data_IF_120197087164
#
_entry.id   IF_120197087164
#
_cell.length_a   1.000
_cell.length_b   1.000
_cell.length_c   1.000
_cell.angle_alpha   90.00
_cell.angle_beta   90.00
_cell.angle_gamma   90.00
#
_symmetry.space_group_name_H-M   'P 1'
#
loop_
_entity.id
_entity.type
_entity.pdbx_description
1 polymer ?
#
# COMPACT_ATOMS: atom_id res chain seq x y z
N UNK A 1 -15.87 -0.29 13.21
CA UNK A 1 -14.96 0.48 12.36
C UNK A 1 -15.96 0.47 11.06
N UNK A 2 -16.57 1.94 10.43
CA UNK A 2 -17.42 2.02 9.41
C UNK A 2 -16.66 1.03 8.62
N UNK A 3 -17.69 0.23 7.59
CA UNK A 3 -17.48 -0.94 6.82
C UNK A 3 -18.10 -0.39 5.14
N UNK A 4 -18.74 0.71 5.69
CA UNK A 4 -19.22 1.29 4.24
C UNK A 4 -18.55 1.71 3.69
N UNK A 5 -17.37 1.97 3.42
CA UNK A 5 -15.97 2.33 2.35
C UNK A 5 -15.01 1.40 1.93
N UNK A 6 -14.64 1.55 0.94
CA UNK A 6 -13.01 0.94 0.75
C UNK A 6 -11.83 1.54 1.95
N UNK A 7 -11.67 0.91 2.10
CA UNK A 7 -10.28 0.85 3.26
C UNK A 7 -9.13 -0.37 3.39
N UNK A 8 -8.01 0.03 3.62
CA UNK A 8 -6.96 -0.52 4.12
C UNK A 8 -7.05 -1.13 5.70
N UNK A 9 -6.39 -2.15 4.97
CA UNK A 9 -6.40 -3.42 6.09
C UNK A 9 -5.05 -3.64 5.97
N UNK A 10 -4.47 -4.50 7.10
CA UNK A 10 -3.38 -5.33 6.77
C UNK A 10 -3.05 -6.56 8.35
N UNK A 11 -2.97 -7.41 7.76
CA UNK A 11 -2.79 -8.91 8.47
C UNK A 11 -1.34 -8.31 9.79
N UNK A 12 -1.90 -8.49 11.38
CA UNK A 12 -1.38 -8.15 12.47
C UNK A 12 -0.33 -9.54 12.60
N UNK A 13 -0.43 -10.51 11.98
CA UNK A 13 0.41 -11.75 12.32
C UNK A 13 1.64 -12.22 11.21
N UNK A 14 2.76 -11.64 11.66
CA UNK A 14 3.75 -12.05 10.61
C UNK A 14 4.74 -12.54 11.49
N UNK A 15 5.64 -13.29 10.37
CA UNK A 15 6.89 -13.73 10.83
C UNK A 15 8.44 -13.68 10.74
N UNK A 16 9.43 -13.91 11.20
CA UNK A 16 10.83 -13.37 10.67
C UNK A 16 10.95 -14.05 9.28
N UNK A 17 10.21 -15.05 9.10
CA UNK A 17 10.91 -16.16 7.94
C UNK A 17 9.77 -16.11 6.51
N UNK A 18 9.00 -14.94 6.56
CA UNK A 18 8.19 -14.23 5.79
C UNK A 18 8.91 -13.67 4.71
N UNK A 19 8.68 -13.40 3.11
CA UNK A 19 8.94 -12.64 1.97
C UNK A 19 8.64 -11.53 2.67
N UNK A 20 7.62 -11.26 2.90
CA UNK A 20 6.85 -9.58 3.39
C UNK A 20 6.78 -9.38 4.85
N UNK A 21 6.90 -7.91 5.52
CA UNK A 21 7.07 -7.40 6.99
C UNK A 21 5.33 -7.77 7.36
N UNK A 22 5.14 -6.82 6.22
CA UNK A 22 3.40 -5.93 6.54
C UNK A 22 2.88 -6.77 4.79
N UNK A 23 1.84 -7.32 5.11
CA UNK A 23 0.87 -7.72 4.17
C UNK A 23 -0.15 -6.59 4.77
N UNK A 24 -0.65 -5.59 3.15
CA UNK A 24 -1.93 -4.76 3.32
C UNK A 24 -2.51 -4.61 1.71
N UNK A 25 -3.56 -4.64 1.93
CA UNK A 25 -4.68 -4.85 0.79
C UNK A 25 -5.83 -3.94 1.53
N UNK A 26 -6.38 -3.23 0.33
CA UNK A 26 -7.97 -2.33 0.01
C UNK A 26 -8.95 -3.29 0.08
N UNK A 27 -9.66 -3.56 1.18
CA UNK A 27 -10.77 -4.31 1.49
C UNK A 27 -12.54 -3.51 0.72
N UNK A 28 -13.10 -4.29 -0.01
CA UNK A 28 -14.60 -3.66 -0.77
C UNK A 28 -15.22 -3.00 0.37
N UNK A 29 -16.41 -2.44 0.09
CA UNK A 29 -17.38 -2.05 0.83
C UNK A 29 -18.08 -3.00 1.56
N UNK A 30 -18.47 -3.40 2.75
CA UNK A 30 -19.07 -4.26 3.57
C UNK A 30 -18.41 -5.76 4.05
N UNK A 31 -17.20 -5.67 3.30
CA UNK A 31 -16.23 -6.86 4.31
C UNK A 31 -15.86 -6.77 5.47
N UNK A 32 -16.43 -7.57 5.79
CA UNK A 32 -15.95 -8.40 7.34
C UNK A 32 -14.69 -8.34 7.77
N UNK A 33 -14.03 -8.32 8.75
CA UNK A 33 -12.41 -8.43 9.42
C UNK A 33 -12.43 -9.61 10.70
N UNK A 34 -11.70 -10.14 10.68
CA UNK A 34 -11.05 -11.10 11.89
C UNK A 34 -10.54 -10.38 12.91
N UNK A 35 -10.29 -10.61 13.86
CA UNK A 35 -9.44 -10.01 14.88
C UNK A 35 -7.95 -9.79 14.75
N UNK A 36 -7.46 -10.83 13.75
CA UNK A 36 -5.78 -10.30 13.36
C UNK A 36 -5.76 -9.77 11.94
N UNK A 37 -6.90 -9.17 11.62
CA UNK A 37 -6.65 -8.25 10.38
C UNK A 37 -7.30 -7.35 11.10
N UNK A 38 -6.39 -5.70 11.10
CA UNK A 38 -6.02 -4.19 11.44
C UNK A 38 -6.63 -3.63 10.18
N UNK A 39 -7.58 -2.58 10.21
CA UNK A 39 -7.86 -1.62 9.73
C UNK A 39 -7.78 -0.32 9.81
N UNK A 40 -6.85 0.24 8.76
CA UNK A 40 -6.56 1.74 8.81
C UNK A 40 -8.47 2.80 9.09
N UNK A 41 -8.27 4.11 9.91
CA UNK A 41 -9.88 4.47 9.94
C UNK A 41 -9.72 5.29 8.55
N UNK A 42 -11.09 5.31 8.35
CA UNK A 42 -11.40 5.63 6.68
C UNK A 42 -11.83 6.95 6.90
N UNK A 43 -12.23 7.52 8.11
CA UNK A 43 -12.65 8.59 8.34
C UNK A 43 -11.58 9.57 9.36
N UNK A 44 -11.35 10.90 9.14
CA UNK A 44 -11.69 11.43 10.32
C UNK A 44 -12.59 12.53 10.67
N UNK A 45 -12.63 13.20 11.77
CA UNK A 45 -13.85 14.03 12.36
C UNK A 45 -13.24 15.47 12.00
N UNK A 46 -13.98 16.16 11.63
CA UNK A 46 -13.31 17.85 11.33
C UNK A 46 -14.65 18.53 10.58
N UNK A 47 -15.08 18.91 12.08
CA UNK A 47 -16.69 19.46 12.40
C UNK A 47 -16.33 21.20 12.07
N UNK A 48 -17.71 21.68 11.05
CA UNK A 48 -17.61 23.05 10.48
C UNK A 48 -18.70 23.53 11.45
N UNK A 49 -18.57 24.60 11.51
CA UNK A 49 -20.24 25.42 12.23
C UNK A 49 -21.16 25.10 11.52
N UNK A 50 -21.18 24.87 10.10
CA UNK A 50 -22.20 24.92 9.12
C UNK A 50 -22.82 22.71 9.30
N UNK A 51 -21.89 22.05 9.91
CA UNK A 51 -22.28 20.79 10.13
C UNK A 51 -22.91 20.64 10.97
N UNK A 52 -22.85 21.52 12.11
CA UNK A 52 -23.87 21.88 13.55
C UNK A 52 -25.32 21.69 13.06
N UNK A 53 -25.48 22.57 11.75
CA UNK A 53 -26.74 22.80 11.30
C UNK A 53 -27.54 21.67 11.14
N UNK A 54 -27.03 20.18 10.72
CA UNK A 54 -26.94 19.29 9.84
C UNK A 54 -27.49 17.80 11.17
N UNK A 55 -28.84 17.34 11.03
CA UNK A 55 -28.70 16.30 11.69
C UNK A 55 -29.37 14.85 10.78
N UNK A 56 -28.52 13.58 10.86
CA UNK A 56 -27.56 13.36 11.88
C UNK A 56 -25.98 13.66 10.87
N UNK A 57 -24.95 13.87 11.94
CA UNK A 57 -24.18 15.33 11.62
C UNK A 57 -23.28 14.59 10.92
N UNK A 58 -23.36 13.47 9.73
CA UNK A 58 -22.55 12.90 9.08
C UNK A 58 -21.73 13.83 8.22
N UNK A 59 -21.71 15.35 8.03
CA UNK A 59 -20.68 16.03 7.19
C UNK A 59 -19.65 16.50 7.82
N UNK A 60 -19.38 16.16 9.05
CA UNK A 60 -18.34 15.79 10.11
C UNK A 60 -17.20 15.20 9.72
N UNK A 61 -18.17 13.66 8.98
CA UNK A 61 -16.93 12.99 9.12
C UNK A 61 -16.43 13.29 7.71
N UNK A 62 -14.92 13.73 7.53
CA UNK A 62 -14.21 13.54 6.18
C UNK A 62 -13.62 12.35 5.85
N UNK A 63 -13.28 11.82 4.56
CA UNK A 63 -12.69 10.35 4.43
C UNK A 63 -11.16 11.01 4.13
N UNK A 64 -10.43 10.10 4.67
CA UNK A 64 -9.07 10.14 4.94
C UNK A 64 -7.62 10.45 4.05
N UNK A 65 -8.52 9.55 2.69
CA UNK A 65 -7.89 9.10 1.50
C UNK A 65 -8.24 9.65 0.35
N UNK A 66 -8.46 10.31 -0.29
CA UNK A 66 -8.99 10.04 -1.92
C UNK A 66 -9.14 8.74 -2.33
N UNK A 67 -9.69 8.47 -3.51
CA UNK A 67 -9.88 7.12 -4.21
C UNK A 67 -8.24 6.50 -4.48
N UNK A 68 -7.90 7.56 -5.08
CA UNK A 68 -5.97 7.67 -5.56
C UNK A 68 -5.07 7.61 -4.11
N UNK A 69 -5.13 8.14 -3.32
CA UNK A 69 -4.31 8.38 -2.11
C UNK A 69 -4.53 7.12 -1.46
N UNK A 70 -5.62 6.18 -1.22
CA UNK A 70 -6.18 4.92 -1.23
C UNK A 70 -4.92 4.10 -1.59
N UNK A 71 -5.21 3.98 -2.78
CA UNK A 71 -3.75 2.72 -3.48
C UNK A 71 -3.12 3.30 -3.35
N UNK A 72 -2.08 4.63 -3.25
CA UNK A 72 -1.05 4.90 -3.00
C UNK A 72 -0.46 4.68 -1.54
N UNK A 73 -1.42 4.99 -0.66
CA UNK A 73 -1.26 4.85 0.86
C UNK A 73 -0.59 2.99 0.83
N UNK A 74 -2.24 2.32 0.24
CA UNK A 74 -1.69 0.88 0.56
C UNK A 74 -0.23 0.32 -0.36
N UNK A 75 0.35 0.53 -1.55
CA UNK A 75 1.24 -0.06 -2.19
C UNK A 75 2.45 0.47 -1.17
N UNK A 76 2.58 1.59 -0.63
CA UNK A 76 3.83 2.63 0.36
C UNK A 76 4.20 1.06 1.21
N UNK A 77 3.14 1.04 1.77
CA UNK A 77 3.06 -0.37 3.31
C UNK A 77 2.94 -1.65 2.72
N UNK A 78 2.96 -1.94 1.16
CA UNK A 78 3.77 -3.20 0.91
C UNK A 78 5.09 -3.68 -0.06
N UNK A 79 5.82 -2.08 0.63
CA UNK A 79 7.16 -1.83 -0.55
C UNK A 79 7.94 -2.16 0.00
N UNK A 80 9.00 -2.78 -0.73
CA UNK A 80 10.71 -3.47 0.18
C UNK A 80 10.84 -2.29 1.26
N UNK A 81 11.27 -0.93 0.71
CA UNK A 81 11.46 0.34 1.72
C UNK A 81 10.87 0.06 3.13
N UNK A 82 9.73 -0.33 2.92
CA UNK A 82 9.08 0.12 4.15
C UNK A 82 9.29 -1.34 5.21
N UNK A 83 8.68 -2.44 4.44
CA UNK A 83 9.12 -3.92 5.24
C UNK A 83 10.98 -3.92 5.49
N UNK A 84 11.97 -3.26 4.77
CA UNK A 84 13.10 -3.08 5.53
C UNK A 84 13.23 -2.31 6.55
N UNK A 85 12.56 -1.14 6.90
CA UNK A 85 12.07 -0.53 8.24
C UNK A 85 11.35 -1.49 9.10
N UNK A 86 10.08 -2.41 8.81
CA UNK A 86 9.43 -2.97 9.55
C UNK A 86 9.76 -4.37 10.05
N UNK A 87 11.21 -4.75 9.35
CA UNK A 87 11.54 -5.97 10.09
C UNK A 87 12.38 -5.54 11.13
N UNK A 88 12.65 -4.60 11.48
CA UNK A 88 13.44 -4.01 12.58
C UNK A 88 13.06 -3.40 13.76
N UNK A 89 11.77 -3.73 13.49
CA UNK A 89 10.66 -3.16 14.64
C UNK A 89 9.55 -3.96 14.88
N UNK A 90 9.38 -5.37 14.01
CA UNK A 90 8.48 -6.11 14.23
C UNK A 90 9.08 -7.79 14.72
N UNK A 91 8.21 -8.87 15.33
CA UNK A 91 9.19 -9.71 15.56
C UNK A 91 7.79 -10.73 14.65
N UNK A 92 6.53 -11.09 15.98
CA UNK A 92 5.22 -11.81 14.92
C UNK A 92 4.19 -11.37 15.13
N UNK A 93 4.38 -9.54 15.73
CA UNK A 93 2.68 -9.15 15.55
C UNK A 93 3.38 -7.67 15.10
N UNK A 94 2.88 -7.26 14.03
CA UNK A 94 2.76 -5.90 13.54
C UNK A 94 2.05 -4.51 14.40
N UNK A 95 2.66 -4.48 15.73
CA UNK A 95 2.03 -3.82 16.83
C UNK A 95 1.09 -2.51 16.08
N UNK A 96 0.60 -1.92 16.58
CA UNK A 96 -0.31 -0.86 16.20
C UNK A 96 0.75 0.13 16.28
N UNK A 97 1.24 0.61 17.47
CA UNK A 97 2.13 1.61 18.02
C UNK A 97 3.38 1.75 16.50
N UNK A 98 3.72 0.25 16.96
CA UNK A 98 4.91 0.03 15.38
C UNK A 98 4.57 1.19 14.16
N UNK A 99 3.76 0.28 14.02
CA UNK A 99 2.88 0.94 12.83
C UNK A 99 2.52 2.21 12.55
N UNK A 100 2.08 2.79 13.43
CA UNK A 100 1.86 4.33 13.54
C UNK A 100 2.80 5.35 13.26
N UNK A 101 4.26 4.87 14.13
CA UNK A 101 5.17 5.42 14.35
C UNK A 101 6.45 5.01 13.07
N UNK A 102 5.78 4.69 12.37
CA UNK A 102 6.75 4.06 11.06
C UNK A 102 6.77 5.32 10.02
N UNK A 103 7.34 5.60 9.79
CA UNK A 103 7.78 6.62 8.32
C UNK A 103 7.53 5.75 6.85
N UNK A 104 6.28 6.09 5.89
CA UNK A 104 5.97 6.15 4.76
C UNK A 104 5.80 7.67 4.33
N UNK A 105 5.89 7.94 3.02
CA UNK A 105 6.17 8.90 2.25
C UNK A 105 4.24 9.44 1.84
N UNK A 106 4.12 10.36 1.97
CA UNK A 106 2.91 11.15 1.74
C UNK A 106 2.34 11.31 1.34
N UNK A 107 2.69 10.63 -0.06
CA UNK A 107 2.26 11.34 -1.75
C UNK A 107 0.58 11.96 -1.71
N UNK A 108 0.56 12.74 -2.09
CA UNK A 108 -0.55 13.18 -2.94
C UNK A 108 -0.99 13.79 -4.30
N UNK A 109 -1.90 14.59 -4.95
CA UNK A 109 -1.72 15.07 -6.06
C UNK A 109 -0.88 16.26 -6.54
N UNK A 110 -0.02 16.15 -7.52
CA UNK A 110 0.86 16.81 -7.91
C UNK A 110 2.59 16.32 -7.44
N UNK A 111 2.53 15.24 -6.73
CA UNK A 111 3.47 14.83 -5.98
C UNK A 111 4.26 13.32 -7.20
N UNK A 112 5.26 13.54 -7.70
CA UNK A 112 6.07 13.56 -8.71
C UNK A 112 5.57 11.83 -8.98
N UNK A 113 5.35 10.57 -7.55
CA UNK A 113 5.45 9.26 -7.64
C UNK A 113 4.20 9.07 -7.87
N UNK A 114 2.96 10.06 -7.22
CA UNK A 114 1.27 10.05 -6.84
C UNK A 114 1.00 9.23 -8.02
N UNK A 115 1.11 9.81 -9.05
CA UNK A 115 0.01 8.77 -10.48
C UNK A 115 0.85 7.22 -10.39
N UNK A 116 1.74 7.73 -10.82
CA UNK A 116 2.78 6.51 -11.24
C UNK A 116 2.33 5.17 -10.34
N UNK A 117 2.16 5.41 -9.11
CA UNK A 117 2.02 4.49 -7.52
C UNK A 117 0.84 4.14 -7.66
N UNK A 118 -0.32 5.28 -7.30
CA UNK A 118 -1.77 5.09 -6.93
C UNK A 118 -2.44 4.21 -8.47
N UNK A 119 -1.66 4.67 -9.73
CA UNK A 119 -2.96 4.19 -10.75
C UNK A 119 -2.56 1.73 -11.09
N UNK A 120 -1.35 2.26 -10.89
CA UNK A 120 -0.62 0.44 -10.60
C UNK A 120 -0.76 -0.17 -9.53
N UNK A 121 -1.45 0.50 -8.61
CA UNK A 121 -1.59 0.21 -6.93
C UNK A 121 -3.24 -0.53 -7.19
N UNK A 122 -3.92 0.43 -7.86
CA UNK A 122 -5.29 -0.34 -7.94
C UNK A 122 -5.08 -1.44 -9.05
N UNK A 123 -4.29 -1.65 -9.91
CA UNK A 123 -3.92 -2.50 -11.21
C UNK A 123 -4.51 -3.55 -10.06
N UNK A 124 -3.34 -3.81 -8.91
CA UNK A 124 -2.93 -5.10 -8.32
C UNK A 124 -4.09 -5.43 -6.96
N UNK A 125 -4.83 -4.41 -7.00
CA UNK A 125 -6.00 -4.50 -5.73
C UNK A 125 -7.26 -4.42 -5.95
N UNK A 126 -7.74 -4.01 -7.43
CA UNK A 126 -9.10 -3.46 -7.86
C UNK A 126 -9.77 -4.89 -8.60
N UNK A 127 -9.28 -6.01 -8.32
CA UNK A 127 -10.11 -7.17 -8.95
C UNK A 127 -10.96 -8.01 -8.31
N UNK A 128 -11.84 -8.21 -9.30
CA UNK A 128 -13.47 -8.90 -8.71
C UNK A 128 -13.95 -7.41 -8.77
N UNK A 129 -15.81 -8.01 -8.34
CA UNK A 129 -16.76 -7.65 -8.71
C UNK A 129 -16.63 -6.61 -7.24
N UNK A 130 -16.72 -6.79 -5.95
CA UNK A 130 -16.39 -5.86 -4.93
C UNK A 130 -15.88 -4.54 -5.18
N UNK A 131 -14.83 -4.33 -6.50
CA UNK A 131 -14.40 -3.38 -6.98
C UNK A 131 -14.84 -2.71 -8.24
N UNK A 132 -15.68 -2.83 -9.15
CA UNK A 132 -16.14 -2.62 -10.29
C UNK A 132 -16.95 -0.92 -9.94
N UNK A 133 -17.46 -0.33 -8.54
CA UNK A 133 -18.23 1.02 -8.88
C UNK A 133 -16.69 1.84 -8.50
N UNK A 134 -15.17 1.33 -7.78
CA UNK A 134 -13.89 1.75 -7.70
C UNK A 134 -13.58 1.90 -8.68
N UNK A 135 -13.33 0.89 -9.76
CA UNK A 135 -12.45 0.65 -11.33
C UNK A 135 -12.93 2.12 -11.96
N UNK A 136 -14.16 2.11 -11.72
CA UNK A 136 -15.35 3.29 -12.69
C UNK A 136 -15.32 4.70 -12.26
N UNK A 137 -14.63 4.84 -10.81
CA UNK A 137 -14.52 6.20 -10.20
C UNK A 137 -12.64 6.50 -10.48
N UNK A 138 -11.81 5.74 -10.60
CA UNK A 138 -10.26 5.63 -10.85
C UNK A 138 -10.65 5.75 -12.74
N UNK A 139 -11.69 6.08 -13.36
CA UNK A 139 -11.71 6.34 -14.92
C UNK A 139 -11.32 4.75 -15.49
N UNK A 140 -11.90 3.53 -15.30
CA UNK A 140 -11.70 2.46 -15.91
C UNK A 140 -10.36 1.54 -16.09
N UNK A 141 -9.43 1.38 -14.59
CA UNK A 141 -8.56 0.21 -14.63
C UNK A 141 -8.81 -0.88 -14.94
N UNK A 142 -8.05 -1.63 -15.60
CA UNK A 142 -8.02 -2.93 -15.59
C UNK A 142 -7.21 -3.51 -14.83
N UNK A 143 -7.53 -4.26 -14.20
CA UNK A 143 -6.66 -5.37 -13.36
C UNK A 143 -5.89 -6.14 -13.87
N UNK A 144 -4.62 -6.41 -13.24
CA UNK A 144 -3.94 -6.96 -13.39
C UNK A 144 -3.78 -8.73 -12.27
N UNK A 145 -4.47 -9.61 -13.45
CA UNK A 145 -5.22 -10.89 -13.02
C UNK A 145 -3.86 -11.78 -13.04
N UNK A 146 -3.05 -11.64 -14.68
CA UNK A 146 -2.00 -12.55 -14.66
C UNK A 146 -0.80 -12.93 -13.79
N UNK A 147 -0.46 -13.91 -13.81
CA UNK A 147 0.52 -13.61 -12.43
C UNK A 147 2.16 -13.11 -12.97
N UNK A 148 2.04 -13.31 -14.24
CA UNK A 148 3.48 -12.51 -14.84
C UNK A 148 3.18 -11.33 -14.96
N UNK A 149 2.45 -10.57 -15.66
CA UNK A 149 1.89 -9.12 -15.22
C UNK A 149 1.92 -8.52 -13.97
N UNK A 150 1.61 -9.30 -12.96
CA UNK A 150 0.97 -9.02 -11.79
C UNK A 150 2.85 -8.61 -11.28
N UNK A 151 3.60 -9.78 -11.48
CA UNK A 151 4.88 -9.69 -11.14
C UNK A 151 5.49 -8.41 -11.21
N UNK A 152 5.40 -8.09 -12.65
CA UNK A 152 5.77 -6.75 -13.03
C UNK A 152 5.88 -5.52 -12.65
N UNK A 153 3.92 -5.26 -12.66
CA UNK A 153 3.64 -4.02 -11.59
C UNK A 153 4.19 -4.31 -10.33
N UNK A 154 4.32 -5.15 -9.65
CA UNK A 154 5.03 -5.59 -8.44
C UNK A 154 6.28 -4.54 -8.36
N UNK A 155 7.36 -5.08 -9.25
CA UNK A 155 8.66 -4.66 -9.42
C UNK A 155 8.43 -3.00 -9.69
N UNK A 156 7.85 -2.37 -10.69
CA UNK A 156 7.72 -1.40 -11.02
C UNK A 156 7.47 -0.96 -9.86
N UNK A 157 6.55 -1.08 -9.24
CA UNK A 157 6.09 -0.14 -7.87
C UNK A 157 7.20 -0.25 -6.54
N UNK A 158 7.73 -1.20 -6.61
CA UNK A 158 8.70 -1.39 -5.56
C UNK A 158 9.90 -0.43 -6.07
N UNK A 159 10.54 -0.23 -7.37
CA UNK A 159 11.13 1.16 -7.62
C UNK A 159 10.73 2.32 -7.76
N UNK A 160 9.33 2.43 -7.68
CA UNK A 160 9.07 3.55 -7.83
C UNK A 160 9.21 4.07 -6.04
N UNK A 161 8.59 2.90 -5.25
CA UNK A 161 8.76 3.48 -3.71
C UNK A 161 10.30 3.79 -3.39
N UNK A 162 11.45 2.92 -4.03
CA UNK A 162 12.87 3.15 -3.74
C UNK A 162 12.92 5.50 -3.60
N UNK A 163 12.19 5.58 -5.15
CA UNK A 163 12.39 7.08 -5.52
C UNK A 163 11.45 7.64 -4.62
N UNK A 164 10.59 7.19 -4.19
CA UNK A 164 9.18 7.67 -3.54
C UNK A 164 9.86 8.04 -2.00
N UNK A 165 10.61 7.22 -1.28
CA UNK A 165 11.40 7.34 -0.08
C UNK A 165 12.61 8.33 -0.32
N UNK A 166 13.09 8.54 -1.46
CA UNK A 166 14.40 9.28 -1.43
C UNK A 166 15.44 8.71 -1.74
N UNK A 167 15.66 7.54 -1.40
CA UNK A 167 16.76 6.15 -1.30
C UNK A 167 17.64 6.62 -2.93
N UNK A 168 18.87 6.68 -2.71
CA UNK A 168 19.69 6.81 -4.13
C UNK A 168 19.70 5.38 -4.65
N UNK A 169 20.50 5.47 -5.98
CA UNK A 169 20.44 4.22 -6.39
C UNK A 169 21.34 3.36 -5.58
N UNK A 170 22.67 3.82 -4.85
CA UNK A 170 24.04 2.61 -4.21
C UNK A 170 22.79 2.21 -2.89
N UNK A 171 22.06 3.51 -2.50
CA UNK A 171 21.01 2.40 -1.06
C UNK A 171 19.85 2.09 -1.63
N UNK A 172 19.69 2.22 -2.56
CA UNK A 172 18.13 1.19 -3.41
C UNK A 172 19.11 -0.42 -3.22
N UNK A 173 20.28 -0.27 -4.30
CA UNK A 173 20.74 -2.03 -4.14
C UNK A 173 21.45 -2.51 -2.57
N UNK A 174 22.02 -1.29 -1.79
CA UNK A 174 22.41 -1.89 -0.77
C UNK A 174 20.88 -2.47 0.36
N UNK A 175 19.79 -1.70 0.31
CA UNK A 175 18.28 -2.13 0.60
C UNK A 175 18.04 -3.66 0.22
N UNK A 176 18.25 -3.91 -1.35
CA UNK A 176 17.61 -5.21 -1.79
C UNK A 176 18.42 -6.30 -2.02
N UNK A 177 20.03 -6.21 -1.31
CA UNK A 177 21.19 -6.76 -1.02
C UNK A 177 20.64 -7.54 0.02
N UNK A 178 20.85 -6.59 1.21
CA UNK A 178 20.74 -7.03 2.60
C UNK A 178 19.16 -7.76 2.85
N UNK A 179 18.41 -7.32 2.02
CA UNK A 179 17.40 -7.56 2.14
C UNK A 179 16.80 -9.27 2.41
N UNK A 180 16.16 -9.66 3.54
CA UNK A 180 15.71 -10.83 4.00
C UNK A 180 15.45 -12.02 3.06
N UNK A 181 15.77 -13.05 2.39
CA UNK A 181 16.09 -13.84 1.49
C UNK A 181 15.15 -15.27 1.66
N UNK A 182 13.56 -15.59 1.90
CA UNK A 182 13.45 -16.84 2.25
C UNK A 182 14.11 -17.86 1.11
N UNK A 183 14.13 -19.52 2.00
CA UNK A 183 14.99 -20.34 0.92
C UNK A 183 13.71 -20.77 -0.50
N UNK A 184 12.49 -20.45 -0.41
CA UNK A 184 11.39 -20.80 -1.23
C UNK A 184 10.70 -19.96 -1.80
N UNK A 185 10.92 -18.67 -2.10
CA UNK A 185 10.06 -17.32 -2.04
C UNK A 185 8.83 -18.08 -3.42
N UNK A 186 7.83 -17.17 -3.16
CA UNK A 186 6.77 -17.31 -4.00
C UNK A 186 7.08 -16.44 -4.89
N UNK A 187 7.28 -15.22 -5.10
CA UNK A 187 7.04 -13.94 -5.74
C UNK A 187 9.05 -13.23 -5.31
N UNK A 188 9.45 -13.30 -4.25
CA UNK A 188 10.53 -12.28 -4.15
C UNK A 188 11.78 -12.88 -4.11
N UNK A 189 12.33 -13.84 -5.14
CA UNK A 189 13.32 -14.53 -5.64
C UNK A 189 14.37 -13.51 -6.33
N UNK A 190 15.51 -13.93 -6.44
CA UNK A 190 16.75 -12.95 -6.96
C UNK A 190 16.47 -12.39 -7.96
N UNK A 191 15.55 -12.84 -9.25
CA UNK A 191 15.51 -12.02 -10.17
C UNK A 191 14.08 -11.38 -9.95
N UNK A 192 13.45 -11.39 -8.76
CA UNK A 192 12.30 -10.19 -8.64
C UNK A 192 13.59 -9.03 -8.17
N UNK A 193 14.36 -9.08 -7.53
CA UNK A 193 15.23 -7.97 -6.96
C UNK A 193 15.70 -7.07 -8.11
N UNK A 194 16.35 -8.17 -9.02
CA UNK A 194 17.37 -7.66 -10.21
C UNK A 194 16.24 -6.73 -11.01
N UNK A 195 14.85 -7.34 -11.25
CA UNK A 195 14.03 -6.12 -11.71
C UNK A 195 13.92 -5.35 -11.17
N UNK A 196 13.94 -5.28 -10.17
CA UNK A 196 13.06 -4.30 -9.05
C UNK A 196 14.67 -3.37 -9.61
N UNK A 197 15.99 -3.37 -9.48
CA UNK A 197 16.75 -2.64 -9.80
C UNK A 197 17.42 -2.19 -10.98
N UNK A 198 16.82 -2.67 -12.26
CA UNK A 198 16.41 -2.77 -13.48
C UNK A 198 15.34 -1.67 -13.23
N UNK A 199 14.18 -1.65 -12.84
CA UNK A 199 12.57 -0.80 -13.26
C UNK A 199 13.54 0.72 -12.13
N UNK A 200 14.30 0.69 -11.00
CA UNK A 200 14.91 1.36 -10.33
C UNK A 200 15.79 2.40 -11.43
N UNK A 201 16.48 1.94 -12.30
CA UNK A 201 17.48 2.45 -12.69
C UNK A 201 16.46 2.95 -14.17
N UNK A 202 16.01 2.55 -14.94
CA UNK A 202 14.83 2.72 -15.77
C UNK A 202 13.59 4.31 -15.62
N UNK A 203 13.82 4.11 -14.40
CA UNK A 203 12.68 4.97 -13.51
C UNK A 203 13.34 6.36 -13.25
N UNK A 204 15.17 6.47 -13.40
CA UNK A 204 15.68 7.51 -13.35
C UNK A 204 16.22 8.09 -14.68
N UNK A 205 15.57 7.47 -15.51
CA UNK A 205 16.05 7.89 -16.97
C UNK A 205 15.60 9.38 -17.23
#
# INVERSE_FOLDING_TARGET
VSIGEYRIAYRDVTNNTNERTLIATVLPKGAPVVHTVQTLRPYKIEPTKGDLENFPLHGAYKRVFTDEELFCAVRLLNSIPFDFLMRTKVDTHVVKYKFTESQVPRLTKGDEWFDYISTRAARLNCYGDGFEEMRDRLGGIEPATDMDERREVQTELDAAAFHAYGLDREQTAFVLDDFYRVQNPRVMDEDYFDMVLEKYDELSS
#
